data_IF_087577036370
#
_entry.id   IF_087577036370
#
_cell.length_a   1.000
_cell.length_b   1.000
_cell.length_c   1.000
_cell.angle_alpha   90.00
_cell.angle_beta   90.00
_cell.angle_gamma   90.00
#
_symmetry.space_group_name_H-M   'P 1'
#
loop_
_entity.id
_entity.type
_entity.pdbx_description
1 polymer ?
#
# COMPACT_ATOMS: atom_id res chain seq x y z
N UNK A 1 1.57 -17.80 -27.84
CA UNK A 1 0.73 -18.22 -26.74
C UNK A 1 0.97 -16.56 -25.72
N UNK A 2 0.46 -16.08 -25.04
CA UNK A 2 0.32 -14.77 -24.21
C UNK A 2 0.20 -15.07 -22.68
N UNK A 3 0.58 -14.96 -21.48
CA UNK A 3 0.23 -14.74 -20.02
C UNK A 3 0.84 -13.61 -19.83
N UNK A 4 -0.22 -13.42 -19.11
CA UNK A 4 -0.56 -11.59 -18.71
C UNK A 4 -0.95 -11.95 -17.16
N UNK A 5 -0.22 -10.84 -16.24
CA UNK A 5 -0.28 -10.56 -14.83
C UNK A 5 -0.37 -9.35 -13.84
N UNK A 6 -1.25 -8.91 -12.67
CA UNK A 6 -1.46 -8.14 -12.28
C UNK A 6 -1.24 -8.42 -10.96
N UNK A 7 -0.97 -7.41 -10.13
CA UNK A 7 -0.92 -7.18 -8.95
C UNK A 7 -1.41 -5.96 -7.92
N UNK A 8 -1.94 -5.72 -7.19
CA UNK A 8 -2.12 -4.15 -6.88
C UNK A 8 -1.19 -3.81 -5.79
N UNK A 9 -0.40 -2.47 -6.17
CA UNK A 9 0.71 -2.15 -4.96
C UNK A 9 0.16 -1.95 -3.61
N UNK A 10 -0.90 -1.30 -3.94
CA UNK A 10 -1.53 -1.39 -2.01
C UNK A 10 -1.98 -2.38 -1.03
N UNK A 11 -2.44 -3.38 -2.29
CA UNK A 11 -2.62 -4.64 -0.96
C UNK A 11 -0.90 -5.24 -1.02
N UNK A 12 -0.25 -4.96 -1.19
CA UNK A 12 1.11 -5.64 -1.15
C UNK A 12 2.00 -4.83 0.25
N UNK A 13 1.51 -3.32 0.02
CA UNK A 13 1.79 -2.76 0.91
C UNK A 13 0.86 -2.68 2.29
N UNK A 14 -0.37 -2.93 1.97
CA UNK A 14 -0.80 -3.21 3.36
C UNK A 14 -0.61 -4.77 4.01
N UNK A 15 -0.07 -5.35 3.64
CA UNK A 15 0.39 -6.68 4.17
C UNK A 15 1.37 -6.99 4.70
N UNK A 16 2.89 -6.42 3.52
CA UNK A 16 3.84 -6.31 4.24
C UNK A 16 3.99 -5.07 5.48
N UNK A 17 3.31 -3.66 5.34
CA UNK A 17 3.25 -3.15 6.68
C UNK A 17 2.54 -3.22 7.44
N UNK A 18 1.64 -3.70 7.53
CA UNK A 18 0.44 -4.32 8.50
C UNK A 18 -0.32 -2.77 8.78
N UNK A 19 -0.92 -2.37 7.75
CA UNK A 19 -1.36 -0.99 7.75
C UNK A 19 -3.34 -1.73 7.75
N UNK A 20 -3.77 -1.22 8.93
CA UNK A 20 -5.04 -1.82 8.71
C UNK A 20 -5.99 -1.06 7.92
N UNK A 21 -5.54 0.16 7.48
CA UNK A 21 -6.35 1.26 6.59
C UNK A 21 -6.36 1.58 5.00
N UNK A 22 -6.85 1.20 4.47
CA UNK A 22 -6.27 1.40 2.94
C UNK A 22 -6.45 3.38 2.44
N UNK A 23 -7.30 4.03 3.51
CA UNK A 23 -7.22 5.49 3.41
C UNK A 23 -6.54 6.06 4.00
N UNK A 24 -5.37 5.35 4.51
CA UNK A 24 -3.72 6.15 5.20
C UNK A 24 -3.20 6.05 3.84
N UNK A 25 -3.09 5.70 2.86
CA UNK A 25 -2.36 5.41 1.34
C UNK A 25 -3.04 7.52 0.93
N UNK A 26 -4.17 7.39 1.18
CA UNK A 26 -4.75 9.10 0.23
C UNK A 26 -5.29 10.31 1.54
N UNK A 27 -5.22 10.14 2.33
CA UNK A 27 -5.28 11.13 3.32
C UNK A 27 -3.94 11.98 3.91
N UNK A 28 -3.06 11.34 3.06
CA UNK A 28 -1.81 12.34 2.71
C UNK A 28 -1.43 13.15 4.54
N UNK A 29 -1.68 12.20 5.47
CA UNK A 29 -1.64 11.77 6.97
C UNK A 29 0.53 11.62 7.16
N UNK A 30 0.77 13.43 7.79
CA UNK A 30 2.52 13.38 8.08
C UNK A 30 2.75 12.17 8.71
N UNK A 31 1.80 11.81 9.49
CA UNK A 31 2.17 10.57 10.89
C UNK A 31 1.97 9.04 10.33
N UNK A 32 1.60 9.05 8.83
CA UNK A 32 1.40 8.03 8.34
C UNK A 32 3.23 8.04 7.36
N UNK A 33 3.23 8.84 7.08
CA UNK A 33 4.07 9.17 6.02
C UNK A 33 5.84 8.86 7.02
N UNK A 34 5.67 9.51 8.35
CA UNK A 34 6.71 9.17 9.24
C UNK A 34 7.53 7.86 9.27
N UNK A 35 6.31 6.92 9.20
CA UNK A 35 6.57 5.72 9.33
C UNK A 35 7.27 4.96 8.59
N UNK A 36 7.32 5.11 7.21
CA UNK A 36 7.99 4.84 5.93
C UNK A 36 10.22 6.09 5.86
N UNK A 37 9.95 6.51 6.62
CA UNK A 37 11.41 6.91 6.85
C UNK A 37 12.81 6.53 7.60
#
# INVERSE_FOLDING_TARGET
TGFAWGMGVERIAILKHGIDDIRSFYENDIRFLEQFN
#
